data_IF_231449627144
#
_entry.id   IF_231449627144
#
_cell.length_a   1.000
_cell.length_b   1.000
_cell.length_c   1.000
_cell.angle_alpha   90.00
_cell.angle_beta   90.00
_cell.angle_gamma   90.00
#
_symmetry.space_group_name_H-M   'P 1'
#
loop_
_entity.id
_entity.type
_entity.pdbx_description
1 polymer ?
#
# COMPACT_ATOMS: atom_id res chain seq x y z
N UNK A 1 4.78 -11.46 14.64
CA UNK A 1 4.01 -10.66 13.92
C UNK A 1 2.69 -11.24 13.45
N UNK A 2 1.94 -10.23 14.31
CA UNK A 2 -0.20 -10.06 13.91
C UNK A 2 -0.47 -9.30 13.15
N UNK A 3 -1.24 -9.95 12.34
CA UNK A 3 -1.97 -8.64 11.61
C UNK A 3 -2.38 -7.31 12.25
N UNK A 4 -2.87 -7.61 13.78
CA UNK A 4 -2.94 -6.65 14.32
C UNK A 4 -1.83 -5.50 14.49
N UNK A 5 -0.91 -5.94 14.83
CA UNK A 5 0.33 -4.98 14.61
C UNK A 5 1.18 -4.27 13.61
N UNK A 6 0.60 -5.28 12.53
CA UNK A 6 0.92 -4.32 11.03
C UNK A 6 -0.09 -3.15 10.67
N UNK A 7 -1.66 -3.49 11.03
CA UNK A 7 -2.36 -2.46 10.98
C UNK A 7 -2.04 -1.16 12.12
N UNK A 8 -1.94 -1.39 13.03
CA UNK A 8 -1.40 -0.55 13.86
C UNK A 8 -0.46 0.27 13.74
N UNK A 9 0.83 -0.78 13.10
CA UNK A 9 1.75 0.30 12.45
C UNK A 9 1.88 1.24 11.42
N UNK A 10 0.65 0.72 10.16
CA UNK A 10 0.63 1.40 8.83
C UNK A 10 -0.78 2.56 9.53
N UNK A 11 -1.65 2.53 10.32
CA UNK A 11 -2.44 3.47 10.65
C UNK A 11 -1.24 4.86 11.69
N UNK A 12 -0.66 3.97 12.43
CA UNK A 12 0.09 5.27 13.15
C UNK A 12 1.23 6.34 12.49
N UNK A 13 1.17 5.53 11.23
CA UNK A 13 2.43 6.14 10.03
C UNK A 13 1.29 7.40 9.30
N UNK A 14 0.12 6.52 8.85
CA UNK A 14 -0.89 7.87 8.33
C UNK A 14 -1.00 8.89 9.03
N UNK A 15 -1.69 8.49 10.41
CA UNK A 15 -2.05 9.76 11.27
C UNK A 15 -0.56 10.83 12.15
N UNK A 16 0.39 9.98 12.14
CA UNK A 16 1.83 10.42 12.12
C UNK A 16 1.46 10.78 14.51
N UNK A 17 0.65 9.99 14.52
CA UNK A 17 -0.32 10.01 15.86
C UNK A 17 -0.60 8.71 16.36
N UNK A 18 0.15 8.82 17.79
CA UNK A 18 -0.52 7.04 18.74
C UNK A 18 -1.75 7.49 19.09
N UNK A 19 -2.15 8.81 19.45
CA UNK A 19 -3.12 9.01 20.17
C UNK A 19 -4.45 8.86 19.22
N UNK A 20 -3.98 9.66 17.56
CA UNK A 20 -5.33 9.87 17.29
C UNK A 20 -5.65 8.20 16.17
N UNK A 21 -4.69 7.50 15.79
CA UNK A 21 -4.60 6.05 15.92
C UNK A 21 -5.33 5.21 16.60
N UNK A 22 -5.26 5.37 18.02
CA UNK A 22 -5.58 4.56 18.91
C UNK A 22 -7.43 5.14 18.90
N UNK A 23 -7.73 6.77 18.38
CA UNK A 23 -9.40 6.27 18.03
C UNK A 23 -9.48 5.97 16.69
N UNK A 24 -8.87 6.06 15.53
CA UNK A 24 -9.74 5.12 14.38
C UNK A 24 -9.34 3.92 14.20
N UNK A 25 -8.61 3.60 15.09
CA UNK A 25 -8.78 1.85 15.57
C UNK A 25 -9.72 1.19 16.38
N UNK A 26 -10.27 2.14 17.54
CA UNK A 26 -10.97 1.91 18.88
C UNK A 26 -9.76 0.75 19.74
N UNK A 27 -8.90 1.45 19.76
CA UNK A 27 -8.13 1.19 21.07
C UNK A 27 -7.81 2.20 22.02
N UNK A 28 -6.87 1.47 23.07
CA UNK A 28 -5.93 2.57 23.99
C UNK A 28 -4.86 3.04 23.37
N UNK A 29 -4.35 4.22 23.34
CA UNK A 29 -3.02 4.73 22.87
C UNK A 29 -1.59 3.38 23.59
N UNK A 30 -2.30 3.27 24.78
CA UNK A 30 -1.15 2.03 25.60
C UNK A 30 -1.64 0.77 24.58
N UNK A 31 -2.12 0.43 24.90
CA UNK A 31 -2.60 -0.70 23.67
C UNK A 31 -1.53 -1.02 22.62
N UNK A 32 -1.89 0.05 21.53
CA UNK A 32 -1.06 0.38 20.78
C UNK A 32 0.52 0.54 21.05
N UNK A 33 0.58 1.37 21.91
CA UNK A 33 2.24 1.31 22.38
C UNK A 33 2.51 0.03 22.63
N UNK A 34 1.65 -0.95 23.41
CA UNK A 34 2.39 -2.71 23.46
C UNK A 34 2.02 -3.16 22.07
N UNK A 35 1.75 -2.96 21.19
CA UNK A 35 1.36 -3.70 20.01
C UNK A 35 2.69 -3.49 19.38
N UNK A 36 2.87 -2.16 19.25
CA UNK A 36 5.05 -2.05 18.62
C UNK A 36 5.72 -2.19 18.73
N UNK A 37 5.79 -1.93 20.25
CA UNK A 37 6.94 -2.61 20.72
C UNK A 37 6.87 -4.28 20.58
N UNK A 38 6.15 -4.71 20.71
CA UNK A 38 6.27 -6.16 20.44
C UNK A 38 6.52 -6.63 19.09
N UNK A 39 5.86 -5.74 17.96
CA UNK A 39 6.78 -5.70 16.79
C UNK A 39 8.16 -5.62 16.63
N UNK A 40 8.31 -4.29 17.45
CA UNK A 40 9.85 -3.54 17.00
C UNK A 40 10.58 -4.95 17.76
N UNK A 41 10.17 -5.27 18.56
CA UNK A 41 11.15 -6.13 19.40
C UNK A 41 11.18 -8.04 18.64
N UNK A 42 10.08 -8.06 18.06
CA UNK A 42 10.49 -9.14 16.89
C UNK A 42 11.51 -9.15 15.54
N UNK A 43 10.87 -7.64 15.14
CA UNK A 43 12.05 -7.43 13.67
C UNK A 43 13.25 -7.28 14.49
N UNK A 44 13.79 -6.87 15.82
CA UNK A 44 14.94 -6.43 16.65
C UNK A 44 15.65 -4.73 15.97
N UNK A 45 14.64 -4.49 15.14
CA UNK A 45 14.82 -2.59 14.96
C UNK A 45 13.49 -2.04 15.40
N UNK A 46 13.92 -0.80 15.78
CA UNK A 46 12.57 0.57 16.05
C UNK A 46 12.42 1.04 14.50
N UNK A 47 11.09 1.19 14.28
CA UNK A 47 10.31 1.15 12.90
C UNK A 47 9.99 2.97 13.05
N UNK A 48 9.46 3.47 15.12
CA UNK A 48 9.00 5.14 15.15
C UNK A 48 10.26 5.28 16.06
N UNK A 49 10.37 6.97 15.21
CA UNK A 49 11.56 7.68 16.36
C UNK A 49 10.16 8.89 16.77
N UNK A 50 10.21 9.24 18.16
CA UNK A 50 9.35 10.11 18.61
C UNK A 50 10.01 11.62 19.11
N UNK A 51 10.11 12.23 18.07
CA UNK A 51 10.56 14.00 18.49
C UNK A 51 9.16 14.48 19.21
N UNK A 52 9.78 14.51 20.52
CA UNK A 52 8.46 15.30 20.81
C UNK A 52 6.71 14.78 21.01
N UNK A 53 6.02 15.61 20.49
CA UNK A 53 4.37 15.36 20.09
C UNK A 53 4.06 14.21 18.81
N UNK A 54 5.47 14.28 17.73
CA UNK A 54 5.35 14.25 16.33
C UNK A 54 6.10 11.92 16.45
N UNK A 55 5.17 11.74 15.89
CA UNK A 55 6.06 10.29 15.50
C UNK A 55 6.42 10.23 14.02
N UNK A 56 7.53 10.16 13.96
CA UNK A 56 8.65 9.57 12.51
C UNK A 56 8.60 8.06 12.46
N UNK A 57 8.88 7.67 11.21
CA UNK A 57 9.29 6.44 10.57
C UNK A 57 11.09 6.61 10.69
N UNK A 58 11.63 5.05 11.40
CA UNK A 58 13.08 5.33 11.28
C UNK A 58 13.28 5.27 9.79
N UNK A 59 14.99 4.76 8.96
CA UNK A 59 15.24 4.25 8.03
C UNK A 59 14.31 2.47 7.86
N UNK A 60 14.39 2.03 9.22
CA UNK A 60 14.30 0.69 9.03
C UNK A 60 12.45 0.30 8.57
N UNK A 61 11.52 1.83 9.56
CA UNK A 61 10.22 1.61 9.09
C UNK A 61 9.88 2.20 8.12
N UNK A 62 10.51 2.61 7.48
CA UNK A 62 10.05 3.56 6.21
C UNK A 62 10.25 1.95 4.88
N UNK A 63 11.15 1.37 4.94
CA UNK A 63 11.62 -0.05 4.50
C UNK A 63 10.34 -1.04 4.53
N UNK A 64 9.78 -1.40 6.23
CA UNK A 64 8.81 -2.04 6.72
C UNK A 64 7.78 -1.86 6.27
N UNK A 65 7.51 -0.54 5.99
CA UNK A 65 5.77 -0.08 5.61
C UNK A 65 5.47 -0.62 4.06
N UNK A 66 6.24 -0.66 2.90
CA UNK A 66 6.07 -1.28 2.21
C UNK A 66 5.37 -2.46 2.40
N UNK A 67 6.68 -3.85 2.58
CA UNK A 67 5.77 -4.95 3.51
C UNK A 67 4.98 -4.97 4.47
N UNK A 68 4.31 -4.31 5.31
CA UNK A 68 3.31 -4.76 6.06
C UNK A 68 2.20 -3.72 5.31
N UNK A 69 2.22 -3.30 4.16
CA UNK A 69 1.22 -2.82 3.29
C UNK A 69 0.67 -4.02 2.43
N UNK A 70 1.93 -4.08 1.87
CA UNK A 70 1.67 -6.22 0.90
C UNK A 70 1.09 -7.27 1.71
N UNK A 71 1.68 -7.37 3.08
CA UNK A 71 0.81 -8.25 4.04
C UNK A 71 -0.53 -8.40 4.23
N UNK A 72 -0.62 -6.73 4.49
CA UNK A 72 -1.86 -6.57 5.00
C UNK A 72 -3.14 -6.88 3.72
N UNK A 73 -2.65 -6.73 2.65
CA UNK A 73 -3.05 -6.62 1.07
C UNK A 73 -3.61 -8.11 1.21
N UNK A 74 -2.33 -8.75 1.22
CA UNK A 74 -2.42 -10.66 0.75
C UNK A 74 -3.23 -10.97 1.55
N UNK A 75 -3.78 -10.54 3.16
CA UNK A 75 -4.19 -11.28 3.95
C UNK A 75 -6.09 -11.11 3.77
N UNK A 76 -6.14 -9.56 2.68
CA UNK A 76 -7.78 -9.15 2.41
C UNK A 76 -8.02 -9.95 1.15
N UNK A 77 -6.99 -9.90 0.22
CA UNK A 77 -7.24 -11.23 -1.13
C UNK A 77 -7.40 -12.36 -1.22
N UNK A 78 -7.02 -12.45 0.28
CA UNK A 78 -6.71 -14.15 0.64
C UNK A 78 -8.30 -14.55 1.48
N UNK A 79 -8.85 -13.71 1.92
CA UNK A 79 -10.47 -13.83 3.02
C UNK A 79 -11.14 -13.37 1.55
N UNK A 80 -11.64 -12.39 0.80
CA UNK A 80 -11.73 -12.45 -0.76
C UNK A 80 -12.13 -13.58 -1.18
N UNK A 81 -10.97 -14.04 -1.32
CA UNK A 81 -11.01 -15.29 -2.18
C UNK A 81 -11.37 -16.60 -1.63
N UNK A 82 -11.56 -16.86 -0.04
CA UNK A 82 -12.16 -17.80 0.59
C UNK A 82 -13.95 -17.53 0.53
N UNK A 83 -14.26 -16.61 0.44
CA UNK A 83 -15.82 -16.30 0.01
C UNK A 83 -16.43 -16.47 -0.97
N UNK A 84 -15.36 -16.38 -2.13
CA UNK A 84 -15.99 -16.54 -3.37
C UNK A 84 -15.55 -17.70 -4.23
N UNK A 85 -16.49 -18.79 -4.84
CA UNK A 85 -15.81 -19.87 -5.23
C UNK A 85 -15.37 -20.21 -6.71
N UNK A 86 -15.16 -18.93 -7.25
CA UNK A 86 -14.53 -18.85 -8.82
C UNK A 86 -13.88 -17.71 -9.38
N UNK A 87 -13.64 -16.45 -8.27
CA UNK A 87 -12.86 -15.11 -9.63
C UNK A 87 -12.10 -14.69 -8.34
N UNK A 88 -10.96 -13.86 -8.97
CA UNK A 88 -10.10 -12.40 -8.76
C UNK A 88 -11.09 -11.73 -8.34
N UNK A 89 -11.10 -11.46 -6.61
CA UNK A 89 -11.52 -10.18 -6.32
C UNK A 89 -10.47 -9.11 -5.32
N UNK A 90 -9.19 -9.51 -5.73
CA UNK A 90 -8.12 -8.54 -4.80
C UNK A 90 -8.32 -7.39 -5.77
N UNK A 91 -8.03 -6.26 -5.34
CA UNK A 91 -7.97 -4.53 -5.43
C UNK A 91 -6.97 -4.30 -6.07
N UNK A 92 -6.93 -3.89 -7.56
CA UNK A 92 -6.01 -3.69 -8.37
C UNK A 92 -5.95 -2.01 -8.39
N UNK A 93 -4.73 -2.27 -7.63
CA UNK A 93 -3.90 -0.37 -7.52
C UNK A 93 -3.11 0.27 -8.49
N UNK A 94 -3.78 0.90 -9.61
CA UNK A 94 -2.85 1.30 -11.01
C UNK A 94 -2.35 2.97 -10.85
N UNK A 95 -1.01 3.38 -10.26
CA UNK A 95 -0.46 4.64 -10.49
C UNK A 95 -0.37 4.70 -12.15
N UNK A 96 -1.20 6.51 -11.90
CA UNK A 96 -1.01 6.89 -13.49
C UNK A 96 -0.94 8.37 -13.41
N UNK A 97 -0.55 9.11 -14.80
CA UNK A 97 -0.45 10.12 -15.25
C UNK A 97 -1.56 10.76 -14.92
N UNK A 98 -1.79 11.95 -14.72
CA UNK A 98 -3.19 12.60 -14.99
C UNK A 98 -3.67 13.12 -16.15
N UNK A 99 -2.89 13.29 -17.45
CA UNK A 99 -2.88 13.27 -18.43
C UNK A 99 -3.90 11.75 -19.01
N UNK A 100 -3.45 10.87 -18.61
CA UNK A 100 -3.61 9.75 -19.29
C UNK A 100 -5.28 9.25 -18.28
N UNK A 101 -5.01 9.48 -17.72
CA UNK A 101 -6.48 9.46 -16.55
C UNK A 101 -7.53 9.95 -17.87
N UNK A 102 -7.31 10.86 -18.42
CA UNK A 102 -8.80 11.20 -19.45
C UNK A 102 -8.52 10.71 -20.73
N UNK A 103 -7.47 10.67 -21.01
CA UNK A 103 -7.44 9.85 -22.52
C UNK A 103 -7.38 8.27 -22.77
N UNK A 104 -6.55 7.41 -22.70
CA UNK A 104 -6.09 5.77 -23.11
C UNK A 104 -6.46 5.15 -21.88
N UNK A 105 -6.61 5.25 -20.54
CA UNK A 105 -6.76 4.74 -19.40
C UNK A 105 -8.71 3.91 -19.10
N UNK A 106 -9.51 5.09 -19.48
CA UNK A 106 -10.79 4.89 -19.28
C UNK A 106 -10.93 3.46 -20.31
N UNK A 107 -10.15 3.50 -21.95
CA UNK A 107 -10.21 2.51 -22.39
C UNK A 107 -9.97 1.22 -21.75
N UNK A 108 -9.29 1.01 -21.38
CA UNK A 108 -8.08 -0.20 -21.12
C UNK A 108 -8.92 -0.97 -19.85
N UNK A 109 -9.52 0.33 -18.91
CA UNK A 109 -10.31 0.04 -17.64
C UNK A 109 -11.90 -0.43 -18.09
N UNK A 110 -12.29 -0.12 -18.89
CA UNK A 110 -13.54 -0.62 -19.59
C UNK A 110 -13.16 -2.36 -20.05
N UNK A 111 -12.67 -2.30 -21.05
CA UNK A 111 -12.46 -3.53 -21.36
C UNK A 111 -12.07 -4.67 -20.40
N UNK A 112 -11.04 -4.25 -19.20
CA UNK A 112 -10.45 -5.01 -18.15
C UNK A 112 -11.83 -5.51 -17.26
N UNK A 113 -13.18 -4.39 -16.91
CA UNK A 113 -13.85 -4.56 -16.31
C UNK A 113 -15.22 -5.62 -17.03
N UNK A 114 -14.86 -5.09 -17.99
CA UNK A 114 -15.89 -6.01 -18.95
C UNK A 114 -15.45 -8.00 -18.28
N UNK A 115 -14.56 -8.16 -18.72
CA UNK A 115 -13.72 -9.47 -18.04
C UNK A 115 -13.49 -9.65 -16.59
N UNK A 116 -13.15 -8.81 -16.17
CA UNK A 116 -13.35 -9.07 -15.07
C UNK A 116 -13.71 -7.73 -13.34
N UNK A 117 -15.65 -8.26 -13.55
CA UNK A 117 -16.40 -6.97 -12.99
C UNK A 117 -15.91 -7.03 -11.99
N UNK A 118 -15.82 -8.44 -10.90
CA UNK A 118 -15.18 -8.23 -9.55
C UNK A 118 -13.90 -7.54 -9.21
N UNK A 119 -13.38 -7.01 -9.94
CA UNK A 119 -11.94 -6.88 -9.56
C UNK A 119 -12.24 -5.35 -8.87
N UNK A 120 -12.06 -4.64 -8.14
CA UNK A 120 -12.15 -3.22 -7.80
C UNK A 120 -10.78 -2.78 -8.37
N UNK A 121 -10.96 -1.52 -9.36
CA UNK A 121 -9.93 -0.94 -10.14
C UNK A 121 -9.82 0.61 -8.83
N UNK A 122 -8.66 0.59 -8.07
CA UNK A 122 -8.43 1.74 -7.62
C UNK A 122 -7.09 2.76 -8.61
N UNK A 123 -7.64 3.73 -8.88
CA UNK A 123 -6.47 4.85 -9.53
C UNK A 123 -6.30 5.70 -8.70
N UNK A 124 -4.95 5.90 -8.88
CA UNK A 124 -4.30 6.86 -8.40
C UNK A 124 -3.43 8.26 -9.63
N UNK A 125 -3.58 9.26 -9.36
CA UNK A 125 -2.97 10.21 -10.36
C UNK A 125 -1.99 10.90 -9.58
N UNK A 126 -0.82 11.27 -9.97
CA UNK A 126 0.43 11.79 -9.47
C UNK A 126 1.74 12.00 -10.37
N UNK A 127 2.67 12.47 -9.78
CA UNK A 127 3.67 12.91 -11.00
C UNK A 127 4.70 11.73 -10.91
N UNK A 128 5.14 11.33 -12.16
CA UNK A 128 6.27 10.10 -12.11
C UNK A 128 6.92 9.66 -10.83
N UNK A 129 7.63 10.71 -10.41
CA UNK A 129 8.17 10.42 -8.92
C UNK A 129 8.19 9.86 -7.84
N UNK A 130 6.71 10.38 -7.84
CA UNK A 130 5.79 10.08 -6.92
C UNK A 130 5.23 8.62 -6.93
N UNK A 131 4.64 8.24 -8.15
CA UNK A 131 4.78 7.41 -8.29
C UNK A 131 5.28 5.88 -8.46
N UNK A 132 6.79 6.25 -9.06
CA UNK A 132 7.95 5.15 -8.19
C UNK A 132 7.92 5.09 -6.93
N UNK A 133 8.03 6.10 -6.39
CA UNK A 133 8.20 6.21 -4.76
C UNK A 133 6.92 5.19 -4.04
N UNK A 134 5.89 5.62 -4.36
CA UNK A 134 4.33 4.51 -3.91
C UNK A 134 4.64 3.28 -4.97
N UNK A 135 5.01 3.07 -6.02
CA UNK A 135 5.30 1.28 -6.38
C UNK A 135 6.55 0.96 -5.64
N UNK A 136 7.58 1.67 -5.11
CA UNK A 136 8.58 0.96 -4.28
C UNK A 136 8.65 0.78 -2.84
N UNK A 137 7.29 1.10 -2.70
CA UNK A 137 6.47 1.13 -1.03
C UNK A 137 5.38 0.28 -1.25
N UNK A 138 4.99 -0.50 -2.21
CA UNK A 138 4.02 -1.47 -2.60
C UNK A 138 2.81 -0.42 -2.24
N UNK A 139 2.78 0.25 -2.87
CA UNK A 139 1.01 1.46 -2.40
C UNK A 139 0.40 1.01 -3.93
N UNK A 140 1.40 0.26 -4.59
CA UNK A 140 0.98 0.43 -6.26
C UNK A 140 1.17 -1.07 -6.93
N UNK A 141 0.39 -1.87 -7.83
CA UNK A 141 0.51 -3.20 -8.03
C UNK A 141 1.07 -2.77 -9.61
N UNK A 142 0.54 -1.82 -10.07
CA UNK A 142 1.01 -0.90 -11.48
C UNK A 142 1.29 0.17 -11.96
N UNK A 143 2.17 0.54 -12.82
CA UNK A 143 1.72 2.23 -12.83
C UNK A 143 1.93 1.77 -14.18
N UNK A 144 1.18 3.26 -15.45
CA UNK A 144 0.86 3.16 -16.47
C UNK A 144 1.34 4.88 -16.29
N UNK A 145 2.39 4.98 -16.94
CA UNK A 145 3.22 6.29 -17.47
C UNK A 145 3.36 6.21 -18.97
N UNK A 146 3.70 7.64 -19.31
CA UNK A 146 4.57 7.69 -20.62
C UNK A 146 6.10 8.39 -19.99
N UNK A 147 6.96 7.91 -20.36
CA UNK A 147 8.35 7.79 -19.71
C UNK A 147 9.16 6.56 -20.29
N UNK A 148 10.53 7.68 -20.24
CA UNK A 148 11.30 6.29 -20.81
C UNK A 148 11.87 5.72 -19.54
N UNK A 149 11.83 4.77 -19.03
CA UNK A 149 11.98 3.75 -17.77
C UNK A 149 13.14 4.01 -17.09
N UNK A 150 13.14 4.62 -16.34
CA UNK A 150 14.37 4.11 -15.18
C UNK A 150 13.86 2.59 -14.37
N UNK A 151 14.31 1.86 -15.42
CA UNK A 151 13.91 0.11 -14.22
C UNK A 151 15.24 0.08 -13.16
N UNK A 152 13.99 0.01 -12.15
CA UNK A 152 14.54 -1.16 -10.98
C UNK A 152 14.42 -2.37 -11.33
N UNK A 153 15.86 -3.06 -11.34
CA UNK A 153 15.69 -4.29 -11.44
C UNK A 153 14.50 -5.67 -11.04
N UNK A 154 13.71 -4.94 -9.95
CA UNK A 154 13.06 -5.39 -9.31
C UNK A 154 11.34 -5.51 -10.07
N UNK A 155 11.05 -4.65 -11.03
CA UNK A 155 10.02 -3.98 -11.56
C UNK A 155 9.26 -5.31 -12.52
N UNK A 156 8.67 -5.79 -13.12
CA UNK A 156 8.49 -6.49 -14.29
C UNK A 156 8.04 -5.35 -15.56
N UNK A 157 8.50 -5.40 -16.67
CA UNK A 157 7.91 -4.74 -17.62
C UNK A 157 6.56 -5.40 -18.39
N UNK A 158 5.24 -5.33 -18.22
CA UNK A 158 4.32 -6.31 -18.40
C UNK A 158 3.95 -5.42 -19.81
N UNK A 159 3.76 -4.55 -20.39
CA UNK A 159 3.71 -3.86 -21.54
C UNK A 159 4.51 -2.50 -22.03
N UNK A 160 4.92 -2.38 -23.15
CA UNK A 160 4.93 -1.27 -23.84
C UNK A 160 4.09 -0.65 -24.83
N UNK A 161 3.41 0.47 -24.85
CA UNK A 161 2.24 0.88 -25.95
C UNK A 161 3.23 1.65 -26.78
N UNK A 162 3.57 1.31 -28.11
CA UNK A 162 3.82 2.53 -28.96
C UNK A 162 3.13 3.38 -29.56
#
# INVERSE_FOLDING_TARGET
MELRQLQTFVTITQTESFSRAAEVLGYTQSALTVQIRLLENELGVKLFDRMGKRVYLTAPGRQFLGHANQIIRDIKCAREFAKSEEELCCPLHVGTLESLCFSKLPQILNSFRSSHPRVPVKVTASTPNQLIDMMERNQLDLIYILDRPRYNDNWNKVMEVR
#
